data_IF_391310560294
#
_entry.id   IF_391310560294
#
_cell.length_a   1.000
_cell.length_b   1.000
_cell.length_c   1.000
_cell.angle_alpha   90.00
_cell.angle_beta   90.00
_cell.angle_gamma   90.00
#
_symmetry.space_group_name_H-M   'P 1'
#
loop_
_entity.id
_entity.type
_entity.pdbx_description
1 polymer ?
#
# COMPACT_ATOMS: atom_id res chain seq x y z
N UNK A 1 -3.11 -4.66 -22.34
CA UNK A 1 -2.17 -4.83 -20.95
C UNK A 1 -1.86 -6.12 -20.18
N UNK A 2 -0.63 -6.14 -20.13
CA UNK A 2 -0.07 -7.99 -19.60
C UNK A 2 -0.92 -7.90 -18.52
N UNK A 3 -1.18 -9.51 -18.30
CA UNK A 3 -1.91 -10.39 -17.43
C UNK A 3 -1.48 -9.78 -15.49
N UNK A 4 0.16 -9.87 -16.03
CA UNK A 4 0.73 -9.82 -14.43
C UNK A 4 0.58 -8.81 -13.99
N UNK A 5 0.06 -7.74 -14.55
CA UNK A 5 0.09 -6.07 -14.13
C UNK A 5 -1.66 -6.14 -13.67
N UNK A 6 -2.66 -6.89 -13.62
CA UNK A 6 -3.66 -6.77 -13.39
C UNK A 6 -3.84 -7.24 -12.22
N UNK A 7 -4.52 -6.20 -10.71
CA UNK A 7 -4.56 -6.89 -10.00
C UNK A 7 -5.38 -7.84 -9.21
N UNK A 8 -5.20 -8.50 -8.39
CA UNK A 8 -5.55 -10.10 -8.13
C UNK A 8 -5.09 -11.08 -9.01
N UNK A 9 -4.66 -10.62 -10.04
CA UNK A 9 -4.23 -11.39 -10.76
C UNK A 9 -2.87 -12.63 -10.19
N UNK A 10 -3.24 -13.91 -9.22
CA UNK A 10 -1.41 -14.20 -8.94
C UNK A 10 -0.80 -14.89 -9.88
N UNK A 11 0.45 -15.55 -9.19
CA UNK A 11 1.65 -15.97 -9.41
C UNK A 11 0.83 -17.50 -9.94
N UNK A 12 0.14 -18.03 -9.34
CA UNK A 12 -0.67 -19.85 -9.65
C UNK A 12 -1.73 -19.03 -11.19
N UNK A 13 -2.20 -18.05 -10.74
CA UNK A 13 -3.36 -17.72 -12.22
C UNK A 13 -2.30 -17.41 -13.48
N UNK A 14 -1.60 -16.58 -13.73
CA UNK A 14 -0.39 -16.39 -14.37
C UNK A 14 -0.07 -17.80 -14.87
N UNK A 15 0.54 -18.90 -14.10
CA UNK A 15 1.15 -19.68 -14.48
C UNK A 15 0.47 -20.92 -15.39
N UNK A 16 -1.19 -20.51 -15.08
CA UNK A 16 -2.36 -21.51 -15.84
C UNK A 16 -2.36 -20.80 -17.11
N UNK A 17 -2.52 -19.86 -16.93
CA UNK A 17 -2.74 -19.02 -18.79
C UNK A 17 -1.53 -18.99 -19.83
N UNK A 18 -0.08 -18.82 -19.16
CA UNK A 18 1.19 -18.82 -19.69
C UNK A 18 1.21 -20.13 -20.06
N UNK A 19 0.52 -21.31 -19.60
CA UNK A 19 0.60 -23.07 -20.02
C UNK A 19 -0.52 -22.62 -21.25
N UNK A 20 -1.49 -22.01 -21.52
CA UNK A 20 -1.97 -21.81 -22.82
C UNK A 20 -2.07 -20.87 -23.95
N UNK A 21 -0.68 -20.47 -23.47
CA UNK A 21 -0.36 -19.17 -24.42
C UNK A 21 -1.03 -18.23 -24.15
N UNK A 22 -1.75 -17.76 -22.84
CA UNK A 22 -2.70 -16.40 -22.61
C UNK A 22 -1.54 -14.94 -22.17
N UNK A 23 -1.64 -14.24 -22.15
CA UNK A 23 -0.56 -13.12 -21.50
C UNK A 23 -0.95 -11.82 -21.93
N UNK A 24 -1.84 -11.65 -22.12
CA UNK A 24 -2.37 -10.08 -21.95
C UNK A 24 -4.18 -10.48 -21.89
N UNK A 25 -4.76 -9.37 -21.47
CA UNK A 25 -6.34 -9.47 -20.78
C UNK A 25 -7.07 -9.85 -22.69
N UNK A 26 -6.74 -9.36 -24.03
CA UNK A 26 -7.31 -9.42 -25.35
C UNK A 26 -7.06 -10.80 -25.36
N UNK A 27 -6.79 -11.61 -24.43
CA UNK A 27 -6.49 -13.31 -24.49
C UNK A 27 -7.44 -14.10 -24.02
N UNK A 28 -7.87 -13.41 -22.93
CA UNK A 28 -8.79 -13.75 -21.99
C UNK A 28 -10.03 -14.11 -22.62
N UNK A 29 -10.81 -15.50 -22.66
CA UNK A 29 -12.42 -15.57 -23.39
C UNK A 29 -13.17 -15.75 -21.64
N UNK A 30 -14.45 -15.97 -21.67
CA UNK A 30 -15.27 -16.08 -20.67
C UNK A 30 -15.37 -16.69 -19.79
N UNK A 31 -14.40 -17.96 -20.13
CA UNK A 31 -14.54 -19.13 -18.81
C UNK A 31 -13.05 -18.70 -18.34
N UNK A 32 -12.12 -17.94 -18.83
CA UNK A 32 -11.06 -17.81 -18.03
C UNK A 32 -11.41 -16.80 -17.08
N UNK A 33 -12.25 -15.60 -17.47
CA UNK A 33 -13.11 -14.05 -16.45
C UNK A 33 -13.34 -14.77 -15.45
N UNK A 34 -14.18 -16.14 -15.70
CA UNK A 34 -15.23 -16.81 -14.45
C UNK A 34 -13.93 -17.39 -13.44
N UNK A 35 -13.10 -17.66 -14.21
CA UNK A 35 -12.28 -19.04 -13.05
C UNK A 35 -11.40 -17.90 -12.20
N UNK A 36 -11.60 -16.62 -12.11
CA UNK A 36 -10.59 -15.85 -11.82
C UNK A 36 -11.27 -15.40 -10.55
N UNK A 37 -10.42 -15.02 -9.42
CA UNK A 37 -10.74 -14.74 -7.65
C UNK A 37 -11.50 -13.16 -7.88
N UNK A 38 -12.26 -13.47 -6.98
CA UNK A 38 -13.23 -11.71 -6.92
C UNK A 38 -12.25 -10.44 -7.16
N UNK A 39 -10.68 -10.10 -6.56
CA UNK A 39 -10.11 -8.98 -7.37
C UNK A 39 -9.91 -8.83 -8.68
N UNK A 40 -9.85 -9.95 -9.28
CA UNK A 40 -9.08 -9.68 -10.42
C UNK A 40 -10.31 -9.60 -11.81
N UNK A 41 -11.43 -10.21 -11.00
CA UNK A 41 -12.86 -9.78 -11.85
C UNK A 41 -13.23 -8.37 -11.82
N UNK A 42 -13.20 -8.04 -10.62
CA UNK A 42 -13.48 -6.34 -10.53
C UNK A 42 -12.39 -5.87 -10.83
N UNK A 43 -11.16 -6.00 -11.09
CA UNK A 43 -10.17 -4.99 -11.65
C UNK A 43 -10.29 -4.90 -13.16
N UNK A 44 -10.39 -6.17 -13.80
CA UNK A 44 -10.80 -6.40 -15.21
C UNK A 44 -12.22 -5.09 -15.59
N UNK A 45 -13.38 -5.87 -14.89
CA UNK A 45 -14.15 -4.76 -15.04
C UNK A 45 -14.61 -3.61 -14.58
N UNK A 46 -13.68 -3.04 -13.59
CA UNK A 46 -13.86 -1.52 -13.11
C UNK A 46 -12.98 -0.78 -13.64
N UNK A 47 -11.40 -0.99 -13.64
CA UNK A 47 -10.29 -0.27 -14.23
C UNK A 47 -9.76 -0.86 -15.41
N UNK A 48 -9.29 1.05 -15.68
CA UNK A 48 -9.16 0.99 -17.40
C UNK A 48 -7.44 1.10 -17.23
N UNK A 49 -6.79 0.77 -16.03
CA UNK A 49 -5.10 0.87 -16.19
C UNK A 49 -4.15 1.99 -16.40
N UNK A 50 -4.48 3.20 -16.53
CA UNK A 50 -3.70 4.17 -16.72
C UNK A 50 -3.77 4.67 -15.42
N UNK A 51 -2.39 5.39 -15.66
CA UNK A 51 -1.70 5.61 -14.63
C UNK A 51 -2.44 7.42 -13.70
N UNK A 52 -3.09 7.90 -12.40
CA UNK A 52 -3.70 8.75 -12.06
C UNK A 52 -2.44 9.44 -11.41
N UNK A 53 -3.09 10.71 -12.34
CA UNK A 53 -2.43 12.58 -11.84
C UNK A 53 -2.10 12.79 -10.30
N UNK A 54 -1.80 13.94 -9.78
CA UNK A 54 -1.99 14.20 -8.57
C UNK A 54 -2.87 14.83 -8.44
N UNK A 55 -3.94 15.67 -9.61
CA UNK A 55 -5.23 15.93 -9.43
C UNK A 55 -6.04 15.49 -9.02
N UNK A 56 -6.35 14.01 -9.64
CA UNK A 56 -7.27 12.80 -9.56
C UNK A 56 -7.25 12.37 -7.98
N UNK A 57 -6.10 11.68 -7.63
CA UNK A 57 -5.88 11.72 -6.18
C UNK A 57 -6.48 12.72 -5.15
N UNK A 58 -5.99 14.27 -5.51
CA UNK A 58 -6.39 15.14 -4.77
C UNK A 58 -7.87 15.31 -5.12
N UNK A 59 -8.40 15.03 -5.78
CA UNK A 59 -10.05 15.13 -5.99
C UNK A 59 -10.67 13.86 -4.69
N UNK A 60 -10.11 12.29 -5.23
CA UNK A 60 -10.31 11.85 -4.35
C UNK A 60 -10.31 12.17 -2.48
N UNK A 61 -9.38 12.77 -2.50
CA UNK A 61 -8.79 13.16 -0.92
C UNK A 61 -9.91 14.47 -0.74
N UNK A 62 -9.90 15.27 -1.30
CA UNK A 62 -11.31 16.05 -0.63
C UNK A 62 -12.76 15.40 -0.48
N UNK A 63 -12.86 14.73 -1.86
CA UNK A 63 -14.22 14.15 -1.81
C UNK A 63 -14.60 12.68 -1.49
N UNK A 64 -13.58 12.11 -0.68
CA UNK A 64 -13.48 10.68 -0.08
C UNK A 64 -12.55 10.89 1.00
N UNK A 65 -11.73 11.11 1.29
CA UNK A 65 -10.93 10.63 2.33
C UNK A 65 -10.85 11.60 3.61
N UNK A 66 -11.02 13.10 3.09
CA UNK A 66 -11.09 14.04 4.10
C UNK A 66 -12.68 13.82 4.75
N UNK A 67 -13.66 12.97 4.16
CA UNK A 67 -14.81 13.34 5.12
C UNK A 67 -15.37 11.73 5.85
N UNK A 68 -13.99 10.80 5.32
CA UNK A 68 -14.36 8.99 5.98
C UNK A 68 -13.39 9.08 7.16
N UNK A 69 -12.22 9.90 7.06
CA UNK A 69 -10.95 9.34 7.90
C UNK A 69 -10.46 10.78 8.72
N UNK A 70 -10.59 10.71 9.73
CA UNK A 70 -9.60 11.62 11.01
C UNK A 70 -8.54 11.69 11.06
N UNK A 71 -7.88 11.14 10.98
CA UNK A 71 -5.86 10.93 10.82
C UNK A 71 -5.78 10.17 10.17
N UNK A 72 -5.20 10.52 9.00
CA UNK A 72 -5.10 10.03 7.78
C UNK A 72 -3.40 10.36 7.15
N UNK A 73 -3.07 9.61 6.12
CA UNK A 73 -1.92 9.50 5.30
C UNK A 73 -1.94 9.21 3.88
N UNK A 74 -2.07 10.44 2.89
CA UNK A 74 -2.04 9.30 1.66
C UNK A 74 -0.24 8.82 1.38
N UNK A 75 0.24 7.57 1.40
CA UNK A 75 1.27 7.46 1.49
C UNK A 75 2.01 7.03 -0.16
N UNK A 76 2.86 5.98 0.31
CA UNK A 76 3.12 5.59 -1.55
C UNK A 76 3.83 6.13 -2.29
N UNK A 77 3.62 6.47 -3.59
CA UNK A 77 3.91 7.24 -4.80
C UNK A 77 3.46 8.54 -4.57
N UNK A 78 2.28 8.60 -3.96
CA UNK A 78 1.85 10.42 -3.76
C UNK A 78 2.94 10.94 -2.97
N UNK A 79 2.96 10.26 -1.85
CA UNK A 79 4.12 10.91 -0.37
C UNK A 79 5.42 10.99 -0.87
N UNK A 80 5.76 10.52 -1.89
CA UNK A 80 7.02 10.64 -2.85
C UNK A 80 6.89 11.67 -3.58
N UNK A 81 6.34 12.12 -3.95
CA UNK A 81 5.83 13.24 -4.44
C UNK A 81 5.92 13.05 -5.87
N UNK A 82 5.44 11.41 -6.43
CA UNK A 82 5.66 11.06 -7.87
C UNK A 82 4.43 11.67 -9.02
N UNK A 83 4.62 12.22 -9.86
CA UNK A 83 3.93 12.88 -10.90
C UNK A 83 2.68 11.78 -11.25
N UNK A 84 2.83 10.50 -11.19
CA UNK A 84 1.39 9.26 -11.49
C UNK A 84 1.92 8.67 -10.69
N UNK A 85 0.44 8.16 -10.25
CA UNK A 85 0.19 7.01 -9.48
C UNK A 85 -0.55 5.49 -9.50
N UNK A 86 -0.78 4.83 -9.27
CA UNK A 86 -1.30 3.41 -9.67
C UNK A 86 -2.20 3.44 -8.84
N UNK A 87 -2.48 3.97 -7.88
CA UNK A 87 -2.78 3.31 -6.52
C UNK A 87 -3.14 4.54 -5.55
N UNK A 88 -3.97 4.16 -4.43
CA UNK A 88 -3.79 5.02 -3.50
C UNK A 88 -3.50 4.37 -2.03
N UNK A 89 -2.60 4.35 -1.34
CA UNK A 89 -1.91 3.49 -0.56
C UNK A 89 -2.55 4.94 0.71
N UNK A 90 -3.94 4.57 1.43
CA UNK A 90 -4.22 5.40 2.53
C UNK A 90 -3.63 4.79 3.82
N UNK A 91 -3.26 5.36 4.82
CA UNK A 91 -2.44 5.19 6.24
C UNK A 91 -3.78 5.84 7.03
N UNK A 92 -4.60 5.72 7.99
CA UNK A 92 -5.54 6.08 8.76
C UNK A 92 -4.91 5.38 10.37
N UNK A 93 -5.40 5.91 11.62
CA UNK A 93 -5.48 5.09 12.96
C UNK A 93 -7.20 4.73 12.69
N UNK A 94 -8.25 4.93 12.24
CA UNK A 94 -9.94 4.78 12.59
C UNK A 94 -9.64 3.78 11.51
N UNK A 95 -10.08 2.88 11.78
CA UNK A 95 -10.89 1.35 10.59
C UNK A 95 -12.37 2.63 10.52
N UNK A 96 -13.06 1.83 9.38
CA UNK A 96 -14.43 2.26 8.59
C UNK A 96 -14.65 0.97 8.49
N UNK A 97 -16.01 1.40 8.57
CA UNK A 97 -16.69 0.23 7.81
C UNK A 97 -17.14 0.42 6.41
N UNK A 98 -16.77 0.19 5.28
CA UNK A 98 -16.96 0.29 4.13
C UNK A 98 -17.84 -0.26 3.18
N UNK A 99 -18.91 0.33 2.76
CA UNK A 99 -20.34 -0.28 2.15
C UNK A 99 -20.16 -0.09 0.58
N UNK A 100 -20.56 -1.42 -0.28
CA UNK A 100 -20.19 -1.08 -1.76
C UNK A 100 -21.65 0.12 -2.00
N UNK A 101 -21.16 0.58 -3.39
CA UNK A 101 -21.74 1.65 -3.62
C UNK A 101 -21.61 1.95 -5.15
N UNK A 102 -22.32 2.72 -5.72
CA UNK A 102 -22.32 3.12 -7.20
C UNK A 102 -20.97 3.71 -7.51
N UNK A 103 -20.00 4.61 -6.40
CA UNK A 103 -18.71 4.88 -6.41
C UNK A 103 -17.87 4.70 -5.35
N UNK A 104 -18.17 3.48 -5.00
CA UNK A 104 -17.34 2.53 -3.91
C UNK A 104 -17.42 1.01 -4.52
N UNK A 105 -16.61 0.21 -5.49
CA UNK A 105 -16.85 -1.43 -5.40
C UNK A 105 -15.69 -1.84 -4.42
N UNK A 106 -15.87 -2.44 -3.34
CA UNK A 106 -15.71 -3.41 -1.98
C UNK A 106 -14.49 -4.77 -2.51
N UNK A 107 -13.61 -4.76 -2.14
CA UNK A 107 -12.99 -5.96 -2.77
C UNK A 107 -12.75 -6.61 -1.54
N UNK A 108 -12.26 -6.39 -0.37
CA UNK A 108 -11.77 -6.92 0.68
C UNK A 108 -11.70 -5.86 2.02
N UNK A 109 -13.00 -6.06 2.89
CA UNK A 109 -12.93 -5.00 3.95
C UNK A 109 -12.46 -5.92 5.23
N UNK A 110 -11.57 -5.54 5.70
CA UNK A 110 -10.59 -6.17 6.81
C UNK A 110 -10.44 -5.18 7.86
N UNK A 111 -9.96 -5.46 9.13
CA UNK A 111 -10.01 -4.39 10.33
C UNK A 111 -8.59 -4.12 10.25
N UNK A 112 -7.43 -4.90 10.15
CA UNK A 112 -6.49 -3.89 9.97
C UNK A 112 -5.98 -3.21 8.08
N UNK A 113 -6.68 -3.98 7.32
CA UNK A 113 -6.70 -3.42 5.85
C UNK A 113 -7.40 -3.62 5.06
N UNK A 114 -7.70 -2.95 4.16
CA UNK A 114 -9.19 -3.24 3.53
C UNK A 114 -8.92 -2.36 2.18
N UNK A 115 -9.26 -2.81 0.99
CA UNK A 115 -9.02 -3.03 -0.65
C UNK A 115 -10.35 -2.40 -1.38
N UNK A 116 -10.47 -1.42 -1.81
CA UNK A 116 -11.64 -1.56 -2.51
C UNK A 116 -11.72 0.05 -3.87
N UNK A 117 -12.04 -0.02 -4.67
CA UNK A 117 -11.92 0.80 -5.64
C UNK A 117 -13.12 2.40 -5.33
N UNK A 118 -12.26 3.35 -5.78
CA UNK A 118 -12.77 4.88 -5.38
C UNK A 118 -13.45 5.22 -6.85
N UNK A 119 -14.56 5.66 -7.06
CA UNK A 119 -14.60 6.90 -8.17
C UNK A 119 -14.37 7.74 -7.68
N UNK A 120 -13.36 8.65 -9.17
CA UNK A 120 -12.82 9.55 -9.28
C UNK A 120 -13.43 10.03 -10.85
N UNK A 121 -14.51 11.22 -11.26
CA UNK A 121 -14.51 11.42 -12.50
C UNK A 121 -15.49 10.16 -13.27
N UNK A 122 -15.05 9.55 -14.01
CA UNK A 122 -15.62 8.80 -14.92
C UNK A 122 -14.73 7.01 -15.03
N UNK A 123 -13.44 7.40 -13.39
CA UNK A 123 -12.24 6.00 -13.78
C UNK A 123 -12.85 5.53 -11.92
N UNK A 124 -11.94 4.48 -11.69
CA UNK A 124 -12.10 3.73 -10.57
C UNK A 124 -10.47 4.26 -10.08
N UNK A 125 -10.59 4.21 -9.06
CA UNK A 125 -9.08 4.25 -8.26
C UNK A 125 -8.80 3.46 -7.01
N UNK A 126 -7.93 2.46 -7.50
CA UNK A 126 -7.70 1.46 -6.48
C UNK A 126 -7.30 2.61 -5.16
N UNK A 127 -7.70 1.81 -4.20
CA UNK A 127 -7.20 2.64 -2.61
C UNK A 127 -6.68 1.11 -1.99
N UNK A 128 -5.51 1.28 -1.23
CA UNK A 128 -5.43 0.10 -0.10
C UNK A 128 -5.51 1.11 1.13
N UNK A 129 -6.02 1.00 2.04
CA UNK A 129 -6.58 1.06 3.46
C UNK A 129 -5.68 0.34 4.24
N UNK A 130 -5.06 1.04 4.82
CA UNK A 130 -3.97 0.40 6.07
C UNK A 130 -4.35 1.10 7.28
N UNK A 131 -4.87 0.39 8.26
CA UNK A 131 -5.37 0.97 9.81
C UNK A 131 -4.02 0.57 10.63
N UNK A 132 -3.64 1.35 11.38
CA UNK A 132 -2.73 0.75 12.51
C UNK A 132 -2.72 1.95 13.75
N UNK A 133 -2.30 1.59 14.93
CA UNK A 133 -2.86 2.32 16.40
C UNK A 133 -1.57 3.32 16.28
N UNK A 134 -1.94 4.62 17.22
CA UNK A 134 -1.05 5.72 16.91
C UNK A 134 0.36 5.33 17.21
N UNK A 135 0.61 4.50 18.69
CA UNK A 135 2.20 4.08 18.83
C UNK A 135 3.13 3.54 17.53
N UNK A 136 2.59 2.56 17.00
CA UNK A 136 2.81 2.59 15.35
C UNK A 136 2.93 3.21 14.35
N UNK A 137 2.10 4.12 14.66
CA UNK A 137 1.97 5.43 13.50
C UNK A 137 3.27 5.60 12.64
N UNK A 138 4.69 6.36 13.15
CA UNK A 138 5.69 6.69 12.46
C UNK A 138 6.32 5.52 11.47
N UNK A 139 6.11 4.50 12.69
CA UNK A 139 6.74 3.02 11.53
C UNK A 139 5.93 2.74 10.28
N UNK A 140 4.88 2.75 10.83
CA UNK A 140 4.01 2.22 9.55
C UNK A 140 3.98 3.58 8.67
N UNK A 141 4.23 4.77 8.82
CA UNK A 141 4.21 6.03 8.26
C UNK A 141 5.61 5.29 6.91
N UNK A 142 6.80 5.34 7.80
CA UNK A 142 7.86 4.97 7.08
C UNK A 142 7.85 3.73 6.14
N UNK A 143 6.78 2.88 6.48
CA UNK A 143 6.84 1.47 5.97
C UNK A 143 5.66 1.62 4.42
N UNK A 144 5.17 2.73 4.35
CA UNK A 144 4.09 2.42 3.73
C UNK A 144 4.21 3.71 2.60
N UNK A 145 5.30 4.92 2.99
CA UNK A 145 5.38 5.60 2.01
C UNK A 145 6.76 4.70 1.54
N UNK A 146 7.60 4.02 1.78
CA UNK A 146 8.39 2.99 0.90
C UNK A 146 9.32 3.95 0.52
N UNK A 147 10.10 4.12 -0.33
CA UNK A 147 10.23 2.65 -2.04
C UNK A 147 10.11 1.43 -1.11
N UNK A 148 10.09 0.55 -1.82
CA UNK A 148 10.08 -0.96 -1.87
C UNK A 148 11.86 -1.51 -1.55
N UNK A 149 12.46 -0.76 -2.37
CA UNK A 149 13.91 -0.77 -2.29
C UNK A 149 14.58 -0.29 -0.80
N UNK A 150 14.28 1.22 -0.10
CA UNK A 150 14.13 1.91 0.36
C UNK A 150 14.02 1.06 1.79
N UNK A 151 12.65 0.81 2.21
CA UNK A 151 12.33 -0.47 2.88
C UNK A 151 13.27 -1.18 3.17
N UNK A 152 13.98 -1.91 2.11
CA UNK A 152 14.51 -3.49 2.27
C UNK A 152 15.93 -2.71 3.02
N UNK A 153 16.66 -1.28 2.67
CA UNK A 153 17.87 -0.74 2.46
C UNK A 153 17.53 -0.46 4.26
N UNK A 154 16.12 0.19 4.71
CA UNK A 154 16.35 0.69 6.17
C UNK A 154 16.04 -0.96 7.08
N UNK A 155 15.63 -1.67 6.82
CA UNK A 155 15.44 -3.38 7.12
C UNK A 155 16.69 -4.19 7.34
N UNK A 156 17.87 -4.12 6.17
CA UNK A 156 19.06 -4.53 6.26
C UNK A 156 19.72 -3.83 7.40
N UNK A 157 19.88 -2.12 7.42
CA UNK A 157 20.45 -1.54 7.97
C UNK A 157 20.28 -1.57 9.67
N UNK A 158 19.01 -1.66 9.92
CA UNK A 158 18.55 -2.17 11.35
C UNK A 158 18.74 -3.60 11.84
N UNK A 159 18.94 -4.37 10.79
CA UNK A 159 19.81 -5.98 11.27
C UNK A 159 21.11 -5.60 11.50
N UNK A 160 21.60 -5.21 10.70
CA UNK A 160 23.50 -5.10 11.06
C UNK A 160 23.51 -4.28 12.34
N UNK A 161 22.12 -3.35 13.21
CA UNK A 161 22.69 -2.88 14.32
C UNK A 161 22.03 -4.21 15.49
N UNK A 162 21.82 -5.34 14.96
CA UNK A 162 20.55 -6.63 15.96
C UNK A 162 19.34 -5.86 16.42
N UNK A 163 18.68 -5.08 15.17
CA UNK A 163 17.13 -4.67 15.42
C UNK A 163 16.38 -5.11 14.66
N UNK A 164 15.27 -5.91 14.58
CA UNK A 164 14.10 -6.17 13.86
C UNK A 164 12.97 -4.42 13.30
N UNK A 165 13.18 -4.14 12.24
CA UNK A 165 11.98 -2.99 12.18
C UNK A 165 11.48 -3.45 11.12
N UNK A 166 9.81 -3.64 11.43
CA UNK A 166 8.84 -3.78 10.66
C UNK A 166 8.11 -2.15 10.76
N UNK A 167 6.37 -2.56 10.05
CA UNK A 167 5.23 -1.23 10.07
C UNK A 167 5.00 -1.21 11.21
N UNK A 168 5.25 -1.87 12.57
CA UNK A 168 4.31 -1.60 13.81
C UNK A 168 5.41 -1.09 14.76
N UNK A 169 6.74 -1.92 14.77
CA UNK A 169 7.99 -1.21 16.02
C UNK A 169 9.33 -1.54 15.53
N UNK A 170 10.42 -1.19 16.53
CA UNK A 170 12.01 -1.67 16.38
C UNK A 170 11.60 -2.12 17.00
N UNK A 171 12.48 -3.70 17.18
CA UNK A 171 12.37 -4.42 18.55
C UNK A 171 14.30 -4.95 18.18
N UNK A 172 15.30 -4.12 19.54
CA UNK A 172 16.31 -4.59 19.95
C UNK A 172 16.73 -6.19 20.51
N UNK A 173 17.50 -7.09 19.98
CA UNK A 173 17.13 -8.07 20.99
C UNK A 173 18.89 -7.94 21.59
N UNK A 174 19.05 -8.78 22.44
CA UNK A 174 19.96 -8.45 23.64
C UNK A 174 21.66 -8.38 22.45
N UNK A 175 22.40 -7.74 23.41
CA UNK A 175 23.57 -7.44 22.71
C UNK A 175 24.33 -6.60 23.86
N UNK A 176 25.58 -6.55 23.74
CA UNK A 176 26.34 -6.14 24.79
C UNK A 176 26.41 -4.77 24.99
N UNK A 177 25.61 -4.10 24.03
CA UNK A 177 25.53 -2.67 23.89
C UNK A 177 23.93 -2.07 24.22
N UNK A 178 23.04 -2.89 24.43
CA UNK A 178 22.03 -2.21 24.60
C UNK A 178 20.87 -4.12 25.29
N UNK A 179 21.12 -4.03 26.78
CA UNK A 179 20.65 -4.80 27.52
C UNK A 179 19.22 -5.12 26.86
N UNK A 180 18.37 -6.01 26.41
CA UNK A 180 17.17 -6.52 26.84
C UNK A 180 16.00 -5.98 25.57
N UNK A 181 15.13 -6.61 25.06
CA UNK A 181 13.81 -6.20 23.99
C UNK A 181 13.08 -4.74 24.37
N UNK A 182 13.97 -3.61 23.94
CA UNK A 182 13.78 -2.69 24.39
C UNK A 182 13.14 -1.97 23.13
N UNK A 183 11.80 -1.60 22.96
CA UNK A 183 10.72 -0.80 22.13
C UNK A 183 11.33 0.43 21.98
N UNK A 184 11.54 0.88 21.05
CA UNK A 184 12.03 2.62 20.91
C UNK A 184 10.67 2.77 21.08
N UNK A 185 9.74 4.14 21.75
CA UNK A 185 8.66 4.91 21.56
C UNK A 185 9.26 6.27 20.22
N UNK A 186 9.85 6.06 19.15
CA UNK A 186 9.65 6.52 18.47
C UNK A 186 8.62 7.55 18.12
N UNK A 187 8.36 8.98 18.01
CA UNK A 187 7.73 9.57 17.62
C UNK A 187 7.06 9.85 16.23
N UNK A 188 8.40 10.08 15.58
CA UNK A 188 8.40 10.80 14.03
C UNK A 188 9.30 9.43 13.40
N UNK A 189 8.76 9.40 12.14
CA UNK A 189 9.55 8.70 11.05
C UNK A 189 11.15 8.67 10.85
N UNK A 190 11.40 10.43 11.23
CA UNK A 190 12.79 10.69 11.38
C UNK A 190 13.76 10.35 12.03
N UNK A 191 13.19 10.28 13.65
CA UNK A 191 13.88 9.47 14.51
C UNK A 191 14.27 7.99 14.46
N UNK A 192 13.61 7.09 13.72
CA UNK A 192 13.68 5.81 13.48
C UNK A 192 14.84 6.38 12.34
N UNK A 193 14.91 6.80 11.06
CA UNK A 193 16.31 6.98 10.16
C UNK A 193 17.09 7.63 11.06
N UNK A 194 17.24 8.65 11.77
CA UNK A 194 18.56 8.85 12.58
C UNK A 194 19.03 7.70 13.04
N UNK A 195 18.21 6.91 13.59
CA UNK A 195 18.70 5.63 14.21
C UNK A 195 19.33 4.52 13.44
N UNK A 196 18.44 4.55 12.41
CA UNK A 196 18.88 3.13 11.80
C UNK A 196 20.20 3.55 10.18
N UNK A 197 19.82 4.62 10.12
CA UNK A 197 20.88 5.64 8.94
C UNK A 197 21.64 5.86 9.23
N UNK A 198 21.76 6.89 10.47
CA UNK A 198 22.31 8.16 11.22
C UNK A 198 21.94 9.56 10.13
N UNK A 199 20.89 9.47 9.54
CA UNK A 199 20.60 10.18 8.35
C UNK A 199 18.84 10.57 8.28
N UNK A 200 18.46 11.75 8.05
CA UNK A 200 17.21 11.94 7.27
C UNK A 200 16.90 11.52 5.46
N UNK A 201 16.00 11.07 5.07
CA UNK A 201 16.05 11.24 3.85
C UNK A 201 14.43 11.21 3.63
N UNK A 202 14.35 12.39 3.05
CA UNK A 202 13.18 13.06 2.84
C UNK A 202 11.87 12.17 1.75
N UNK A 203 10.88 12.13 2.09
CA UNK A 203 10.13 11.42 1.06
C UNK A 203 10.62 11.01 -0.70
N UNK A 204 10.49 12.03 -0.97
CA UNK A 204 10.74 12.43 -2.45
C UNK A 204 12.26 11.65 -2.39
N UNK A 205 13.33 11.27 -1.62
CA UNK A 205 14.66 10.29 -2.17
C UNK A 205 14.69 9.32 -1.34
N UNK A 206 13.30 8.88 -1.55
CA UNK A 206 13.50 7.14 -0.72
C UNK A 206 12.78 6.32 -1.99
#
# INVERSE_FOLDING_TARGET
>A
MKLEKVPGIGALALQKFHQQKKYKIQDLELQDMESLNNEARLSLQYLDFHPFSRKEIDEVKKKFIKKHFRKWEICGSYRRKKKKMKDIDLLTTNSVLLKQSKDLILIKNGNSRSRFFVRVSKRFVPVDLFVTPLHSWPFALLHFTGSKEFNIKMRKKAQKKGCKLNEKELICNYNEMFPCNERFPFKTENEIMLFVLGKIVPPEKR
#
